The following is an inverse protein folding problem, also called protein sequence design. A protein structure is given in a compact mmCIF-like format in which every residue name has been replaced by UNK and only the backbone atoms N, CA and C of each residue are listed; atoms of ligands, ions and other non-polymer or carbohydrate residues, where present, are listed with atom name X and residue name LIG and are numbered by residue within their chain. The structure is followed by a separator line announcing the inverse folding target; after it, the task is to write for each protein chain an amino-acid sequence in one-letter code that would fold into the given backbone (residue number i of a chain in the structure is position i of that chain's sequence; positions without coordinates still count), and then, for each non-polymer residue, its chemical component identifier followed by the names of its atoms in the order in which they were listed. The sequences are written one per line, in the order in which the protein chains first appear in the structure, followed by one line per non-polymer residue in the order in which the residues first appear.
data_IF_221292110407
#
_entry.id   IF_221292110407
#
_cell.length_a   1.000
_cell.length_b   1.000
_cell.length_c   1.000
_cell.angle_alpha   90.00
_cell.angle_beta   90.00
_cell.angle_gamma   90.00
#
_symmetry.space_group_name_H-M   'P 1'
#
loop_
_entity.id
_entity.type
_entity.pdbx_description
1 polymer ?
#
# COMPACT_ATOMS: atom_id res chain seq x y z
N UNK A 1 31.23 -13.03 -13.92
CA UNK A 1 29.79 -13.35 -13.76
C UNK A 1 29.21 -12.41 -13.57
N UNK A 2 28.24 -11.81 -15.04
CA UNK A 2 27.26 -10.77 -14.45
C UNK A 2 25.68 -11.85 -14.50
N UNK A 3 25.28 -11.87 -13.29
CA UNK A 3 23.76 -12.50 -13.39
C UNK A 3 22.83 -10.89 -14.48
N UNK A 4 22.58 -10.87 -15.28
CA UNK A 4 21.30 -10.13 -15.68
C UNK A 4 19.86 -10.59 -15.05
N UNK A 5 19.56 -9.91 -14.16
CA UNK A 5 18.45 -10.01 -13.77
C UNK A 5 17.40 -9.68 -14.78
N UNK A 6 16.69 -10.56 -15.31
CA UNK A 6 15.54 -10.29 -16.47
C UNK A 6 14.30 -9.54 -15.37
N UNK A 7 13.94 -8.72 -15.49
CA UNK A 7 12.90 -7.56 -15.36
C UNK A 7 12.01 -8.50 -15.86
N UNK A 8 11.26 -9.14 -15.13
CA UNK A 8 9.38 -9.57 -15.63
C UNK A 8 8.88 -8.38 -15.70
N UNK A 9 8.34 -7.70 -16.32
CA UNK A 9 7.58 -6.53 -16.70
C UNK A 9 6.20 -7.41 -16.64
N UNK A 10 5.40 -8.09 -15.55
CA UNK A 10 4.28 -7.91 -15.72
C UNK A 10 3.19 -7.31 -15.58
N UNK A 11 3.27 -6.80 -17.22
CA UNK A 11 2.48 -5.30 -17.28
C UNK A 11 1.07 -5.58 -17.44
N UNK A 12 0.72 -6.46 -17.19
CA UNK A 12 -1.22 -6.27 -16.28
C UNK A 12 -1.49 -6.35 -14.74
N UNK A 13 -0.10 -5.59 -14.27
CA UNK A 13 0.01 -4.95 -12.33
C UNK A 13 -0.91 -3.78 -12.83
N UNK A 14 -1.92 -3.44 -12.41
CA UNK A 14 -2.38 -2.11 -11.92
C UNK A 14 -3.03 -1.73 -10.45
N UNK A 15 -2.96 -0.86 -9.79
CA UNK A 15 -4.09 -0.02 -9.05
C UNK A 15 -5.89 -0.46 -9.01
N UNK A 16 -6.04 -0.19 -10.39
CA UNK A 16 -7.20 -0.60 -10.49
C UNK A 16 -7.71 -2.04 -10.78
N UNK A 17 -7.29 -2.76 -10.75
CA UNK A 17 -7.13 -4.54 -10.81
C UNK A 17 -6.54 -5.17 -9.41
N UNK A 18 -5.95 -4.57 -8.44
CA UNK A 18 -5.12 -5.11 -7.41
C UNK A 18 -6.09 -5.26 -6.58
N UNK A 19 -7.15 -4.91 -5.89
CA UNK A 19 -8.48 -4.52 -5.40
C UNK A 19 -7.98 -4.10 -4.25
N UNK A 20 -7.21 -2.92 -3.89
CA UNK A 20 -6.45 -2.20 -3.07
C UNK A 20 -5.65 -3.16 -2.13
N UNK A 21 -4.92 -4.34 -2.63
CA UNK A 21 -3.99 -4.39 -1.77
C UNK A 21 -3.01 -3.92 -0.76
N UNK A 22 -2.29 -2.78 -1.00
CA UNK A 22 -1.30 -2.16 0.12
C UNK A 22 -2.29 -1.29 1.00
N UNK A 23 -3.60 -0.99 0.65
CA UNK A 23 -4.22 -0.30 1.19
C UNK A 23 -4.84 -1.30 2.65
N UNK A 24 -4.34 -2.77 3.23
CA UNK A 24 -5.20 -3.33 3.94
C UNK A 24 -3.56 -3.54 5.08
N UNK A 25 -2.45 -2.49 4.27
CA UNK A 25 -1.21 -2.85 5.50
C UNK A 25 -1.54 -1.69 6.35
N UNK A 26 -0.86 -1.84 7.17
CA UNK A 26 -0.68 -0.83 8.36
C UNK A 26 0.55 0.12 8.01
N UNK A 27 0.39 1.42 7.85
CA UNK A 27 1.70 2.28 7.28
C UNK A 27 2.14 3.36 8.36
N UNK A 28 3.28 3.40 8.61
CA UNK A 28 3.86 4.33 9.54
C UNK A 28 3.43 5.79 8.81
N UNK A 29 3.41 6.72 9.63
CA UNK A 29 3.76 8.53 8.53
C UNK A 29 5.10 8.67 9.06
N UNK A 30 6.02 8.36 8.41
CA UNK A 30 7.84 8.76 8.79
C UNK A 30 8.13 10.03 8.31
N UNK A 31 7.07 10.67 7.40
CA UNK A 31 7.38 12.51 7.37
C UNK A 31 6.41 13.08 6.70
N UNK A 32 6.33 14.17 6.51
CA UNK A 32 5.20 15.49 5.98
C UNK A 32 5.17 15.32 4.52
N UNK A 33 3.81 14.35 4.56
CA UNK A 33 3.53 14.63 3.09
C UNK A 33 2.17 15.18 2.42
N UNK A 34 1.85 15.39 3.71
CA UNK A 34 0.47 16.57 3.62
C UNK A 34 -1.07 15.68 3.24
N UNK A 35 -0.37 14.24 3.89
CA UNK A 35 -1.81 13.67 4.86
C UNK A 35 -2.44 14.40 5.48
N UNK A 36 -3.85 14.29 5.43
CA UNK A 36 -4.96 15.02 5.32
C UNK A 36 -5.06 14.65 7.00
N UNK A 37 -5.32 15.50 8.18
CA UNK A 37 -5.39 14.71 9.58
C UNK A 37 -6.34 13.57 9.61
N UNK A 38 -7.73 13.76 9.28
CA UNK A 38 -8.70 12.74 9.43
C UNK A 38 -8.27 11.30 8.83
N UNK A 39 -7.15 10.92 8.52
CA UNK A 39 -6.45 9.92 7.95
C UNK A 39 -5.52 9.36 8.96
N UNK A 40 -5.38 10.18 10.02
CA UNK A 40 -4.13 9.99 10.34
C UNK A 40 -4.25 9.54 11.75
N UNK A 41 -4.14 8.64 12.49
CA UNK A 41 -4.32 7.80 14.23
C UNK A 41 -3.13 7.75 14.56
N UNK A 42 -3.12 8.29 15.82
CA UNK A 42 -1.67 8.64 17.07
C UNK A 42 -2.01 7.59 17.99
N UNK A 43 -0.59 6.97 18.27
CA UNK A 43 -0.45 6.35 19.49
C UNK A 43 -0.74 6.91 20.81
N UNK A 44 -0.45 6.16 22.02
CA UNK A 44 -0.22 6.74 22.86
C UNK A 44 1.45 7.17 23.17
N UNK A 45 2.78 6.96 22.28
CA UNK A 45 3.79 7.39 22.38
C UNK A 45 3.81 8.22 21.17
N UNK A 46 3.01 9.00 20.76
CA UNK A 46 3.00 10.21 19.86
C UNK A 46 3.62 9.74 18.00
N UNK A 47 3.59 8.30 17.89
CA UNK A 47 3.89 7.58 16.73
C UNK A 47 2.40 7.95 15.84
N UNK A 48 2.62 8.03 14.38
CA UNK A 48 1.67 8.29 13.74
C UNK A 48 1.48 7.21 12.38
N UNK A 49 0.09 7.00 12.13
CA UNK A 49 0.00 5.88 11.24
C UNK A 49 -1.35 5.81 10.38
N UNK A 50 -1.10 5.81 9.52
CA UNK A 50 -2.52 5.71 8.48
C UNK A 50 -3.76 4.97 9.33
N UNK A 51 -4.88 5.72 9.10
CA UNK A 51 -6.26 5.05 9.90
C UNK A 51 -6.68 3.90 9.09
N UNK A 52 -6.98 3.03 10.12
CA UNK A 52 -7.76 2.16 9.56
C UNK A 52 -9.02 1.92 10.06
N UNK A 53 -10.41 1.12 9.07
CA UNK A 53 -11.54 1.29 9.39
C UNK A 53 -11.76 -0.49 10.07
N UNK A 54 -13.05 -0.30 10.56
CA UNK A 54 -13.05 -1.87 11.14
C UNK A 54 -13.31 -3.06 10.24
N UNK A 55 -13.02 -2.79 8.80
CA UNK A 55 -13.25 -3.94 8.11
C UNK A 55 -11.60 -3.90 7.53
N UNK A 56 -10.76 -3.31 8.14
CA UNK A 56 -9.33 -4.08 8.01
C UNK A 56 -8.14 -3.23 6.92
N UNK A 57 -8.92 -1.82 5.76
CA UNK A 57 -8.52 -0.64 5.13
C UNK A 57 -8.28 0.21 5.64
N UNK A 58 -7.43 1.10 4.93
CA UNK A 58 -7.05 2.16 4.79
C UNK A 58 -8.28 3.33 4.91
N UNK A 59 -8.22 4.51 5.72
CA UNK A 59 -9.89 4.94 5.58
C UNK A 59 -9.56 6.07 3.92
N UNK A 60 -8.70 5.99 4.02
CA UNK A 60 -8.49 7.34 2.68
C UNK A 60 -8.77 6.02 1.33
N UNK A 61 -9.09 4.68 1.44
CA UNK A 61 -9.52 3.97 0.22
C UNK A 61 -10.97 4.41 -0.15
N UNK A 62 -11.06 4.75 -1.00
CA UNK A 62 -12.90 4.58 -1.97
C UNK A 62 -13.14 3.12 -2.31
N UNK A 63 -14.29 2.94 -1.61
CA UNK A 63 -14.92 1.66 -1.25
C UNK A 63 -15.29 0.98 -2.59
N UNK A 64 -15.75 2.08 -3.80
CA UNK A 64 -16.30 1.81 -5.57
C UNK A 64 -15.37 1.79 -5.94
N UNK A 65 -14.55 2.24 -6.32
CA UNK A 65 -13.16 2.71 -7.21
C UNK A 65 -12.38 1.90 -6.78
N UNK A 66 -12.01 1.61 -5.31
CA UNK A 66 -11.05 0.67 -5.04
C UNK A 66 -9.27 1.27 -5.18
N UNK A 67 -9.11 2.94 -4.93
CA UNK A 67 -8.23 3.59 -5.36
C UNK A 67 -8.26 4.21 -4.11
N UNK A 68 -6.85 4.91 -3.86
CA UNK A 68 -6.58 5.92 -3.35
C UNK A 68 -7.44 6.93 -3.15
N UNK A 69 -7.96 7.95 -2.38
CA UNK A 69 -8.43 8.99 -2.69
C UNK A 69 -7.45 10.09 -2.19
N UNK A 70 -6.07 10.09 -1.83
CA UNK A 70 -5.33 10.82 -1.71
C UNK A 70 -3.86 10.84 -2.34
N UNK A 71 -4.12 10.12 -3.47
CA UNK A 71 -2.91 9.82 -4.44
C UNK A 71 -1.89 11.08 -4.05
N UNK A 72 -2.29 11.89 -4.23
CA UNK A 72 -1.12 13.25 -4.17
C UNK A 72 -0.43 13.77 -3.09
N UNK A 73 -1.23 13.06 -2.09
CA UNK A 73 -0.80 13.48 -0.87
C UNK A 73 -0.53 12.16 0.26
N UNK A 74 -0.27 11.17 -0.44
CA UNK A 74 0.07 9.55 0.14
C UNK A 74 0.89 9.77 1.09
N UNK A 75 1.31 8.88 2.25
CA UNK A 75 2.09 9.36 3.03
C UNK A 75 3.29 8.50 2.21
N UNK A 76 4.73 8.32 2.74
CA UNK A 76 6.09 8.85 1.57
C UNK A 76 6.40 6.86 1.36
N UNK A 77 5.51 6.17 2.49
CA UNK A 77 6.00 4.67 2.66
C UNK A 77 5.11 4.19 1.12
N UNK A 78 3.99 4.91 1.22
CA UNK A 78 2.60 4.76 0.19
C UNK A 78 3.26 5.57 -1.39
N UNK A 79 3.76 6.09 -1.15
CA UNK A 79 4.41 6.74 -2.53
C UNK A 79 5.90 6.08 -3.10
N UNK A 80 6.51 5.63 -2.00
CA UNK A 80 7.46 4.45 -2.41
C UNK A 80 7.47 3.45 -2.63
N UNK A 81 6.42 2.23 -2.25
CA UNK A 81 5.75 1.66 -3.02
C UNK A 81 5.38 2.13 -4.03
N UNK A 82 6.16 1.68 -5.14
CA UNK A 82 5.99 1.49 -6.46
C UNK A 82 4.78 0.49 -7.39
N UNK A 83 4.05 0.45 -7.86
CA UNK A 83 3.37 -0.49 -8.74
C UNK A 83 4.07 -1.34 -9.65
N UNK A 84 4.13 -2.70 -9.32
CA UNK A 84 4.77 -2.96 -9.74
C UNK A 84 6.28 -3.53 -9.76
N UNK A 85 6.54 -2.98 -8.10
CA UNK A 85 7.45 -3.39 -7.23
C UNK A 85 7.48 -4.87 -6.83
N UNK A 86 9.10 -5.07 -6.61
CA UNK A 86 8.95 -6.70 -5.80
C UNK A 86 7.60 -6.71 -4.61
N UNK A 87 7.48 -5.84 -3.62
CA UNK A 87 6.49 -5.64 -2.42
C UNK A 87 5.21 -5.20 -3.28
N UNK A 88 5.03 -4.74 -4.15
CA UNK A 88 3.54 -4.68 -4.80
C UNK A 88 3.62 -5.76 -5.18
N UNK A 89 4.07 -6.81 -5.68
CA UNK A 89 4.04 -8.10 -6.49
C UNK A 89 3.26 -8.98 -5.18
N UNK A 90 4.94 -9.10 -4.45
CA UNK A 90 4.14 -9.90 -3.24
C UNK A 90 2.90 -9.74 -2.47
N UNK A 91 2.41 -8.42 -2.70
CA UNK A 91 1.32 -8.02 -1.82
C UNK A 91 -0.08 -8.34 -2.53
N UNK A 92 0.33 -8.07 -4.21
CA UNK A 92 -1.20 -8.45 -5.08
C UNK A 92 -1.37 -9.87 -5.06
N UNK A 93 -0.37 -10.70 -4.71
CA UNK A 93 -0.72 -12.42 -4.16
C UNK A 93 -1.31 -12.96 -3.09
N UNK A 94 -2.47 -12.96 -3.16
CA UNK A 94 -2.85 -13.54 -1.78
C UNK A 94 -1.85 -14.21 -0.56
N UNK A 95 -1.54 -14.10 0.47
CA UNK A 95 -0.72 -14.72 1.38
C UNK A 95 -0.63 -16.04 1.55
N UNK A 96 -2.27 -16.59 1.62
CA UNK A 96 -2.64 -18.08 1.26
C UNK A 96 -2.04 -18.71 0.35
N UNK A 97 -1.49 -18.72 -0.89
CA UNK A 97 -0.49 -19.89 -1.52
C UNK A 97 0.77 -19.84 -1.01
N UNK A 98 1.62 -18.80 0.00
CA UNK A 98 2.31 -18.56 0.32
C UNK A 98 2.52 -19.96 1.91
N UNK A 99 1.51 -20.05 2.24
CA UNK A 99 1.11 -21.24 3.57
C UNK A 99 1.50 -22.97 3.16
N UNK A 100 1.36 -23.10 2.15
CA UNK A 100 0.94 -24.33 1.03
C UNK A 100 2.20 -24.86 0.54
N UNK A 101 3.63 -24.24 0.43
CA UNK A 101 5.19 -24.60 -0.07
C UNK A 101 5.84 -24.69 0.97
#
# INVERSE_FOLDING_TARGET
MRIAAAIIEDSNISCASCKASCCRLEVMLISETGVPEKFIQRDEWGGEVMARLEDGWCAALDRDTMLCTIYENRPFICGDFATGSFECLDEYEPRYSKIIR
#
